data_IF_513761912365
#
_entry.id   IF_513761912365
#
_cell.length_a   1.000
_cell.length_b   1.000
_cell.length_c   1.000
_cell.angle_alpha   90.00
_cell.angle_beta   90.00
_cell.angle_gamma   90.00
#
_symmetry.space_group_name_H-M   'P 1'
#
loop_
_entity.id
_entity.type
_entity.pdbx_description
1 polymer ?
#
# COMPACT_ATOMS: atom_id res chain seq x y z
N UNK A 1 -9.33 -9.18 -2.70
CA UNK A 1 -9.80 -7.83 -1.32
C UNK A 1 -9.22 -6.90 -2.07
N UNK A 2 -9.64 -5.43 -1.81
CA UNK A 2 -9.01 -4.27 -1.59
C UNK A 2 -8.39 -3.94 -0.71
N UNK A 3 -6.94 -3.13 -0.49
CA UNK A 3 -6.17 -3.11 -0.01
C UNK A 3 -5.68 -1.77 0.01
N UNK A 4 -6.02 -0.79 1.47
CA UNK A 4 -5.09 0.45 0.92
C UNK A 4 -3.72 0.63 1.87
N UNK A 5 -2.72 1.03 1.63
CA UNK A 5 -1.20 0.81 1.59
C UNK A 5 -1.05 2.41 1.90
N UNK A 6 -0.71 2.96 2.97
CA UNK A 6 0.07 4.39 3.25
C UNK A 6 1.33 4.43 3.15
N UNK A 7 1.61 5.16 2.52
CA UNK A 7 2.95 5.12 1.89
C UNK A 7 4.16 6.24 2.15
N UNK A 8 5.10 6.33 2.41
CA UNK A 8 5.91 7.83 2.54
C UNK A 8 7.16 7.24 1.21
N UNK A 9 7.42 8.53 0.84
CA UNK A 9 8.14 9.20 -0.50
C UNK A 9 8.77 10.36 -0.07
N UNK A 10 10.15 10.97 0.27
CA UNK A 10 10.36 12.01 -0.34
C UNK A 10 9.71 13.17 0.98
N UNK A 11 9.40 12.79 2.02
CA UNK A 11 8.85 14.10 2.41
C UNK A 11 6.96 14.10 2.97
N UNK A 12 6.97 12.90 1.57
CA UNK A 12 5.13 13.07 1.23
C UNK A 12 4.77 11.33 1.52
N UNK A 13 2.88 11.84 2.42
CA UNK A 13 2.71 10.54 2.63
C UNK A 13 1.37 10.65 1.56
N UNK A 14 0.98 9.04 1.23
CA UNK A 14 -0.20 8.98 0.28
C UNK A 14 -0.01 7.64 0.56
N UNK A 15 -1.75 7.36 0.03
CA UNK A 15 -2.19 6.16 0.26
C UNK A 15 -2.60 5.44 -1.68
N UNK A 16 -1.97 4.22 -1.52
CA UNK A 16 -2.14 3.34 -2.95
C UNK A 16 -3.57 2.32 -2.53
N UNK A 17 -4.22 2.02 -3.33
CA UNK A 17 -5.12 1.21 -3.07
C UNK A 17 -4.95 0.13 -4.08
N UNK A 18 -4.86 -1.07 -3.66
CA UNK A 18 -4.50 -2.37 -4.53
C UNK A 18 -5.53 -3.10 -4.72
N UNK A 19 -5.45 -3.86 -5.77
CA UNK A 19 -6.34 -5.52 -5.61
C UNK A 19 -5.50 -6.50 -5.38
N UNK A 20 -5.82 -7.19 -3.90
CA UNK A 20 -4.59 -8.45 -3.62
C UNK A 20 -5.49 -9.57 -2.45
N UNK A 21 -4.61 -10.74 -2.91
CA UNK A 21 -5.22 -11.62 -2.15
C UNK A 21 -4.89 -11.38 -0.61
N UNK A 22 -3.87 -10.80 -0.02
CA UNK A 22 -3.77 -10.42 1.39
C UNK A 22 -3.03 -9.44 1.74
N UNK A 23 -3.05 -8.95 3.06
CA UNK A 23 -2.24 -7.96 3.38
C UNK A 23 -1.08 -8.10 2.87
N UNK A 24 0.16 -9.20 3.29
CA UNK A 24 1.26 -9.29 2.37
C UNK A 24 1.62 -8.43 0.79
N UNK A 25 0.23 -9.59 0.31
CA UNK A 25 0.27 -8.87 -1.12
C UNK A 25 0.02 -7.74 -1.63
N UNK A 26 -1.33 -7.12 -0.87
CA UNK A 26 -1.07 -5.69 -0.83
C UNK A 26 0.25 -4.34 -0.68
N UNK A 27 0.56 -4.84 -0.07
CA UNK A 27 1.90 -4.17 0.61
C UNK A 27 3.59 -4.24 -0.36
N UNK A 28 3.63 -5.58 -1.15
CA UNK A 28 4.05 -6.12 -1.98
C UNK A 28 4.24 -5.36 -3.11
N UNK A 29 2.67 -5.05 -3.63
CA UNK A 29 2.20 -4.90 -5.10
C UNK A 29 2.20 -2.80 -4.58
N UNK A 30 2.29 -2.74 -3.80
CA UNK A 30 2.25 -1.32 -3.70
C UNK A 30 3.62 -0.81 -3.60
N UNK A 31 4.70 -1.60 -2.94
CA UNK A 31 5.91 -1.36 -2.85
C UNK A 31 6.66 -1.47 -4.15
N UNK A 32 6.27 -2.54 -5.08
CA UNK A 32 6.46 -2.34 -6.76
C UNK A 32 6.36 -1.34 -7.34
N UNK A 33 5.71 -0.85 -7.23
CA UNK A 33 4.44 0.42 -8.25
C UNK A 33 5.52 1.58 -7.32
N UNK A 34 5.90 1.72 -6.18
CA UNK A 34 6.79 2.86 -5.55
C UNK A 34 8.10 2.24 -4.67
N UNK A 35 9.17 1.83 -5.64
CA UNK A 35 10.13 1.09 -5.04
C UNK A 35 10.76 1.70 -3.74
N UNK A 36 11.08 3.36 -3.98
CA UNK A 36 11.50 4.37 -3.10
C UNK A 36 10.56 4.23 -1.80
N UNK A 37 9.72 4.12 -1.59
CA UNK A 37 8.73 4.02 -0.87
C UNK A 37 8.50 3.27 1.03
N UNK A 38 8.17 4.05 1.76
CA UNK A 38 8.37 3.00 3.09
C UNK A 38 6.79 2.73 3.56
N UNK A 39 6.35 1.35 3.79
CA UNK A 39 4.92 1.15 4.07
C UNK A 39 5.12 2.10 5.76
N UNK A 40 3.88 2.93 5.79
CA UNK A 40 3.45 3.75 7.16
C UNK A 40 2.21 2.05 7.72
N UNK A 41 1.47 2.17 7.02
CA UNK A 41 -0.03 1.35 7.14
C UNK A 41 -0.20 0.78 6.22
N UNK A 42 -1.60 -0.66 6.43
CA UNK A 42 -1.97 -1.50 5.80
C UNK A 42 -3.06 -1.74 6.02
N UNK A 43 -4.27 -1.42 5.51
CA UNK A 43 -5.77 -1.87 6.13
C UNK A 43 -6.59 -1.95 4.87
N UNK A 44 -7.34 -3.36 5.19
CA UNK A 44 -8.21 -3.70 4.28
C UNK A 44 -9.37 -2.55 3.95
N UNK A 45 -9.90 -2.31 2.81
CA UNK A 45 -11.42 -1.79 2.53
C UNK A 45 -11.91 -2.61 2.17
N UNK A 46 -13.33 -2.16 2.80
CA UNK A 46 -14.85 -3.18 2.84
C UNK A 46 -15.14 -2.09 1.98
N UNK A 47 -16.37 -3.01 0.98
CA UNK A 47 -17.24 -1.79 0.78
C UNK A 47 -18.57 -2.14 1.04
#
# INVERSE_FOLDING_TARGET
MKVKVTLYVAGKVFDETVEARDYEDGKRTALARNPSAKVISVTAVFL
#
